data_IF_320028443261
#
_entry.id   IF_320028443261
#
_cell.length_a   1.000
_cell.length_b   1.000
_cell.length_c   1.000
_cell.angle_alpha   90.00
_cell.angle_beta   90.00
_cell.angle_gamma   90.00
#
_symmetry.space_group_name_H-M   'P 1'
#
loop_
_entity.id
_entity.type
_entity.pdbx_description
1 polymer ?
#
# COMPACT_ATOMS: atom_id res chain seq x y z
N UNK A 1 24.98 -23.14 24.81
CA UNK A 1 24.05 -22.46 26.12
C UNK A 1 22.99 -21.71 25.08
N UNK A 2 23.13 -20.89 23.68
CA UNK A 2 21.73 -21.03 22.74
C UNK A 2 21.30 -22.34 22.56
N UNK A 3 21.38 -23.33 22.13
CA UNK A 3 20.93 -24.26 21.83
C UNK A 3 19.68 -24.66 22.66
N UNK A 4 19.74 -24.87 24.06
CA UNK A 4 18.70 -24.93 25.68
C UNK A 4 17.55 -23.86 25.15
N UNK A 5 17.88 -22.60 25.08
CA UNK A 5 16.89 -21.27 24.57
C UNK A 5 15.93 -21.36 23.31
N UNK A 6 16.52 -22.24 22.44
CA UNK A 6 15.78 -22.37 21.40
C UNK A 6 15.00 -23.32 21.22
N UNK A 7 15.44 -25.03 22.42
CA UNK A 7 14.48 -25.81 22.30
C UNK A 7 13.72 -25.48 23.35
N UNK A 8 13.36 -24.73 24.43
CA UNK A 8 12.76 -24.30 25.26
C UNK A 8 11.41 -23.61 24.16
N UNK A 9 12.21 -22.73 23.59
CA UNK A 9 10.76 -21.72 22.84
C UNK A 9 10.01 -22.30 22.06
N UNK A 10 10.96 -23.50 21.35
CA UNK A 10 10.12 -24.46 20.27
C UNK A 10 9.08 -25.06 21.13
N UNK A 11 9.42 -25.49 22.41
CA UNK A 11 8.50 -26.92 22.92
C UNK A 11 7.24 -25.77 23.36
N UNK A 12 7.25 -24.44 24.08
CA UNK A 12 6.52 -23.86 24.27
C UNK A 12 5.20 -23.17 23.37
N UNK A 13 6.37 -22.70 22.00
CA UNK A 13 5.19 -22.96 20.91
C UNK A 13 4.53 -24.15 20.25
N UNK A 14 5.16 -25.41 20.47
CA UNK A 14 4.09 -26.31 20.12
C UNK A 14 3.16 -26.49 21.04
N UNK A 15 3.05 -26.16 22.16
CA UNK A 15 2.21 -26.05 23.56
C UNK A 15 1.01 -25.55 23.30
N UNK A 16 1.28 -24.07 22.67
CA UNK A 16 0.44 -23.08 22.32
C UNK A 16 -0.14 -23.84 21.19
N UNK A 17 0.35 -24.21 20.20
CA UNK A 17 -0.54 -24.40 19.03
C UNK A 17 -1.41 -25.79 19.02
N UNK A 18 -1.14 -26.86 20.39
CA UNK A 18 -1.90 -27.41 20.53
C UNK A 18 -2.86 -27.69 21.31
N UNK A 19 -3.20 -25.80 22.00
CA UNK A 19 -4.65 -25.83 22.86
C UNK A 19 -4.95 -25.00 21.73
N UNK A 20 -5.15 -24.11 20.68
CA UNK A 20 -5.83 -23.77 19.80
C UNK A 20 -5.91 -24.79 18.78
N UNK A 21 -7.00 -25.63 18.77
CA UNK A 21 -7.07 -26.74 17.88
C UNK A 21 -7.54 -26.40 16.25
N UNK A 22 -6.72 -26.64 15.21
CA UNK A 22 -6.67 -26.33 14.13
C UNK A 22 -6.22 -25.57 13.38
N UNK A 23 -4.61 -25.00 13.92
CA UNK A 23 -3.96 -24.75 12.99
C UNK A 23 -3.12 -25.34 12.06
N UNK A 24 -3.02 -25.14 10.75
CA UNK A 24 -2.01 -26.16 9.85
C UNK A 24 -0.63 -25.97 10.52
N UNK A 25 0.19 -26.64 9.94
CA UNK A 25 1.60 -26.97 10.53
C UNK A 25 2.53 -25.51 9.87
N UNK A 26 2.49 -24.63 10.21
CA UNK A 26 3.33 -23.40 10.78
C UNK A 26 4.67 -23.20 10.53
N UNK A 27 4.85 -22.99 9.02
CA UNK A 27 6.50 -22.85 9.13
C UNK A 27 7.05 -21.73 10.23
N UNK A 28 7.98 -22.02 11.17
CA UNK A 28 8.48 -21.60 12.48
C UNK A 28 9.14 -19.96 11.95
N UNK A 29 9.57 -19.98 10.54
CA UNK A 29 10.53 -18.71 9.99
C UNK A 29 9.31 -17.94 9.72
N UNK A 30 8.18 -18.10 9.64
CA UNK A 30 7.11 -17.41 8.99
C UNK A 30 5.97 -17.08 10.46
N UNK A 31 6.28 -17.79 11.62
CA UNK A 31 5.65 -17.64 12.56
C UNK A 31 5.70 -16.61 13.66
N UNK A 32 4.55 -15.84 13.12
CA UNK A 32 4.25 -14.83 14.08
C UNK A 32 4.17 -14.89 15.77
N UNK A 33 3.95 -16.30 16.21
CA UNK A 33 3.65 -16.42 17.77
C UNK A 33 5.49 -16.98 17.75
N UNK A 34 5.62 -17.97 16.94
CA UNK A 34 7.46 -18.10 17.23
C UNK A 34 8.32 -17.09 17.58
N UNK A 35 8.10 -15.85 16.73
CA UNK A 35 8.87 -14.91 16.58
C UNK A 35 8.83 -14.22 18.05
N UNK A 36 7.66 -14.00 18.13
CA UNK A 36 7.21 -13.16 19.94
C UNK A 36 7.55 -13.92 21.11
N UNK A 37 7.52 -15.45 20.64
CA UNK A 37 7.99 -16.27 22.08
C UNK A 37 9.47 -16.42 22.01
N UNK A 38 10.11 -15.78 20.94
CA UNK A 38 11.53 -15.83 20.82
C UNK A 38 12.32 -14.35 21.61
N UNK A 39 11.41 -13.49 21.37
CA UNK A 39 11.96 -11.90 21.59
C UNK A 39 11.41 -12.19 23.20
N UNK A 40 10.87 -13.11 23.74
CA UNK A 40 11.03 -13.34 25.26
C UNK A 40 8.95 -12.97 25.66
N UNK A 41 8.15 -12.47 24.88
CA UNK A 41 7.07 -12.07 25.17
C UNK A 41 6.74 -13.61 25.53
N UNK A 42 5.14 -13.14 26.41
CA UNK A 42 4.69 -14.02 26.10
C UNK A 42 3.32 -14.01 25.23
N UNK A 43 2.53 -15.06 25.11
CA UNK A 43 1.52 -15.38 24.17
C UNK A 43 0.47 -15.01 25.05
N UNK A 44 -0.79 -14.31 23.37
CA UNK A 44 -1.52 -13.65 24.01
C UNK A 44 -2.75 -14.97 24.48
N UNK A 45 -3.72 -14.85 24.82
CA UNK A 45 -4.88 -16.14 25.06
C UNK A 45 -5.75 -16.48 24.05
N UNK A 46 -5.58 -15.41 22.76
CA UNK A 46 -6.25 -15.08 21.64
C UNK A 46 -5.66 -14.98 20.44
N UNK A 47 -5.17 -15.74 19.59
CA UNK A 47 -4.45 -15.00 18.22
C UNK A 47 -4.68 -13.94 17.85
N UNK A 48 -3.76 -12.92 17.67
CA UNK A 48 -4.07 -11.77 16.91
C UNK A 48 -5.08 -11.78 15.55
N UNK A 49 -5.62 -11.08 15.45
CA UNK A 49 -6.78 -10.89 13.73
C UNK A 49 -5.35 -11.00 12.95
N UNK A 50 -5.40 -12.13 11.96
CA UNK A 50 -4.12 -12.30 11.07
C UNK A 50 -4.44 -11.98 9.86
N UNK A 51 -3.94 -10.84 9.64
CA UNK A 51 -3.68 -11.02 8.02
C UNK A 51 -2.58 -12.04 7.37
N UNK A 52 -3.32 -12.31 6.59
CA UNK A 52 -2.06 -13.56 5.45
C UNK A 52 -1.01 -12.83 5.23
N UNK A 53 -0.21 -12.43 5.37
CA UNK A 53 0.86 -11.69 5.44
C UNK A 53 1.36 -10.92 6.60
N UNK A 54 1.17 -10.65 7.65
CA UNK A 54 1.56 -10.03 8.81
C UNK A 54 0.83 -10.05 10.60
N UNK A 55 1.44 -10.61 11.41
CA UNK A 55 0.68 -10.50 12.69
C UNK A 55 0.46 -9.35 13.38
N UNK A 56 -0.78 -8.83 13.62
CA UNK A 56 -0.88 -8.37 14.58
C UNK A 56 -0.98 -7.52 16.28
N UNK A 57 0.06 -8.21 16.42
CA UNK A 57 -0.01 -8.53 17.85
C UNK A 57 0.11 -7.08 18.62
N UNK A 58 0.81 -6.22 17.64
CA UNK A 58 0.80 -4.29 18.03
C UNK A 58 -0.70 -3.70 18.18
N UNK A 59 -1.36 -4.45 17.33
CA UNK A 59 -3.28 -3.43 17.20
C UNK A 59 -3.60 -4.15 18.56
N UNK A 60 -3.69 -5.37 19.16
CA UNK A 60 -3.56 -5.89 20.74
C UNK A 60 -3.31 -4.89 21.83
N UNK A 61 -1.98 -5.04 21.83
CA UNK A 61 -1.06 -4.80 22.58
C UNK A 61 -0.73 -2.70 22.85
N UNK A 62 -0.61 -2.38 21.62
CA UNK A 62 -0.40 -0.98 21.59
C UNK A 62 -2.08 0.20 21.75
N UNK A 63 -1.44 0.88 22.75
CA UNK A 63 -3.06 2.08 22.89
C UNK A 63 -2.65 3.30 21.56
N UNK A 64 -1.57 3.59 21.01
CA UNK A 64 -1.44 4.02 19.85
C UNK A 64 -2.30 4.13 18.69
N UNK A 65 -2.25 4.37 17.69
CA UNK A 65 -3.08 4.22 16.17
C UNK A 65 -1.90 3.87 15.32
N UNK A 66 -2.62 2.72 14.68
CA UNK A 66 -1.41 1.87 13.75
C UNK A 66 -2.00 2.02 12.34
N UNK A 67 -1.09 2.81 11.63
CA UNK A 67 -1.57 2.62 10.41
C UNK A 67 -1.90 1.12 9.71
N UNK A 68 -3.39 1.22 8.71
CA UNK A 68 -3.78 0.09 8.06
C UNK A 68 -4.38 0.76 6.85
N UNK A 69 -3.68 -0.54 5.83
CA UNK A 69 -4.73 -0.31 4.65
C UNK A 69 -5.88 -0.16 4.18
N UNK A 70 -6.26 0.72 3.62
CA UNK A 70 -7.77 0.88 3.21
C UNK A 70 -8.78 -0.74 3.33
N UNK A 71 -9.56 -0.45 4.58
CA UNK A 71 -10.26 -1.17 4.60
C UNK A 71 -11.43 -1.49 3.57
N UNK A 72 -11.66 -2.26 3.56
CA UNK A 72 -12.55 -3.04 2.08
C UNK A 72 -13.93 -2.14 2.43
N UNK A 73 -14.79 -1.27 1.83
CA UNK A 73 -16.35 -0.62 1.99
C UNK A 73 -16.06 -0.18 3.05
N UNK A 74 -15.68 0.24 3.54
CA UNK A 74 -15.41 1.65 4.90
C UNK A 74 -16.32 2.69 4.85
N UNK A 75 -15.64 3.27 3.45
CA UNK A 75 -16.82 4.61 3.38
C UNK A 75 -18.30 4.47 2.95
N UNK A 76 -18.48 3.02 2.25
CA UNK A 76 -19.98 2.59 2.11
C UNK A 76 -20.88 2.70 3.26
N UNK A 77 -19.86 1.61 4.70
CA UNK A 77 -20.58 1.76 5.45
C UNK A 77 -20.85 2.57 6.75
N UNK A 78 -20.00 3.74 6.11
CA UNK A 78 -20.15 4.87 7.19
C UNK A 78 -21.31 5.67 6.32
N UNK A 79 -21.67 5.64 5.22
CA UNK A 79 -22.36 6.53 4.33
C UNK A 79 -24.34 5.53 4.34
N UNK A 80 -23.77 4.86 4.30
CA UNK A 80 -25.33 3.23 4.21
C UNK A 80 -25.28 3.13 5.88
N UNK A 81 -24.89 2.92 6.73
CA UNK A 81 -25.81 2.51 8.49
C UNK A 81 -25.88 1.29 8.08
N UNK A 82 -25.76 0.56 7.26
CA UNK A 82 -26.39 -1.05 6.75
C UNK A 82 -25.58 -2.35 7.13
N UNK A 83 -24.24 -1.90 7.08
CA UNK A 83 -23.17 -3.13 7.59
C UNK A 83 -22.67 -3.36 9.10
N UNK A 84 -22.99 -4.44 9.60
CA UNK A 84 -22.80 -4.70 10.71
C UNK A 84 -21.29 -4.74 11.13
N UNK A 85 -20.97 -5.40 10.01
CA UNK A 85 -19.20 -5.80 9.72
C UNK A 85 -18.30 -4.81 8.61
N UNK A 86 -16.98 -4.99 9.15
CA UNK A 86 -15.79 -4.29 8.36
C UNK A 86 -15.03 -5.38 7.68
N UNK A 87 -14.83 -5.19 7.02
CA UNK A 87 -12.93 -6.31 6.65
C UNK A 87 -11.64 -5.23 6.66
N UNK A 88 -10.99 -5.52 7.77
CA UNK A 88 -9.75 -4.74 7.31
C UNK A 88 -8.58 -5.66 7.60
N UNK A 89 -8.13 -5.59 6.70
CA UNK A 89 -7.00 -6.51 6.04
C UNK A 89 -7.44 -7.83 6.08
N UNK A 90 -8.27 -8.01 5.41
CA UNK A 90 -8.86 -9.27 5.17
C UNK A 90 -9.08 -10.30 6.45
N UNK A 91 -9.54 -10.04 7.55
CA UNK A 91 -10.22 -10.04 8.91
C UNK A 91 -11.75 -9.46 8.96
N UNK A 92 -12.20 -9.63 9.10
CA UNK A 92 -14.01 -9.10 9.36
C UNK A 92 -13.95 -8.96 11.20
N UNK A 93 -14.48 -7.59 11.12
CA UNK A 93 -14.41 -7.16 12.75
C UNK A 93 -16.05 -6.55 12.71
N UNK A 94 -16.62 -7.23 13.78
CA UNK A 94 -17.50 -6.24 14.02
C UNK A 94 -17.98 -5.15 14.47
N UNK A 95 -19.10 -4.10 13.88
CA UNK A 95 -18.90 -2.34 13.87
C UNK A 95 -19.93 -2.95 15.79
N UNK A 96 -19.48 -2.36 16.56
CA UNK A 96 -20.16 -1.79 17.68
C UNK A 96 -20.93 -0.50 17.36
N UNK A 97 -20.57 0.67 16.87
CA UNK A 97 -21.25 2.08 16.41
C UNK A 97 -20.26 3.24 15.85
N UNK A 98 -20.88 3.56 14.99
CA UNK A 98 -20.08 4.68 14.10
C UNK A 98 -19.99 6.10 15.09
N UNK A 99 -18.76 6.17 15.62
CA UNK A 99 -18.58 7.31 15.49
C UNK A 99 -18.37 8.35 14.59
N UNK A 100 -19.25 9.02 14.02
CA UNK A 100 -19.15 10.04 13.22
C UNK A 100 -18.79 9.68 11.63
N UNK A 101 -18.75 10.64 10.38
CA UNK A 101 -18.30 10.87 9.18
C UNK A 101 -16.29 10.20 9.49
N UNK A 102 -15.78 10.14 10.44
CA UNK A 102 -14.66 9.76 10.70
C UNK A 102 -13.85 9.01 11.36
N UNK A 103 -14.92 7.82 12.18
CA UNK A 103 -14.72 6.84 12.63
C UNK A 103 -15.38 5.57 13.10
N UNK A 104 -15.08 4.53 13.06
CA UNK A 104 -15.73 3.42 13.62
C UNK A 104 -15.20 2.75 14.74
N UNK A 105 -15.95 2.43 15.39
CA UNK A 105 -15.89 1.72 16.89
C UNK A 105 -16.26 -0.29 16.43
N UNK A 106 -14.97 -0.44 16.27
CA UNK A 106 -15.24 -1.92 16.07
C UNK A 106 -14.32 -3.37 16.79
N UNK A 107 -14.78 -4.61 16.71
CA UNK A 107 -14.55 -5.39 17.72
C UNK A 107 -14.25 -6.56 17.42
N UNK A 108 -13.05 -7.11 17.17
CA UNK A 108 -13.29 -8.85 16.75
C UNK A 108 -13.56 -9.86 17.48
N UNK A 109 -14.62 -11.01 17.03
CA UNK A 109 -15.39 -11.29 17.51
C UNK A 109 -14.80 -12.27 18.87
N UNK A 110 -13.92 -13.08 18.71
CA UNK A 110 -12.79 -13.43 20.48
C UNK A 110 -12.40 -12.92 20.82
N UNK A 111 -12.13 -11.16 20.84
CA UNK A 111 -11.63 -10.66 21.81
C UNK A 111 -12.51 -9.66 22.26
N UNK A 112 -13.80 -9.64 21.72
CA UNK A 112 -15.46 -8.85 22.26
C UNK A 112 -15.56 -9.23 23.69
N UNK A 113 -15.34 -10.89 24.10
CA UNK A 113 -15.54 -11.30 25.27
C UNK A 113 -14.81 -10.85 26.39
N UNK A 114 -13.24 -10.20 25.78
CA UNK A 114 -12.03 -9.57 26.79
C UNK A 114 -12.55 -7.70 27.31
N UNK A 115 -13.88 -7.77 26.67
CA UNK A 115 -13.80 -6.23 26.29
C UNK A 115 -13.14 -5.39 25.02
N UNK A 116 -12.30 -6.04 24.55
CA UNK A 116 -11.87 -5.54 23.58
C UNK A 116 -12.63 -4.20 22.57
N UNK A 117 -12.15 -3.22 22.39
CA UNK A 117 -12.52 -2.44 21.04
C UNK A 117 -11.61 -1.32 20.86
N UNK A 118 -11.96 -1.44 19.24
CA UNK A 118 -10.70 -0.69 18.72
C UNK A 118 -11.60 0.56 17.92
N UNK A 119 -10.95 1.71 17.65
CA UNK A 119 -11.13 2.87 16.86
C UNK A 119 -10.45 2.59 15.42
N UNK A 120 -11.39 3.02 14.52
CA UNK A 120 -10.64 2.43 13.17
C UNK A 120 -11.11 4.31 12.39
N UNK A 121 -10.02 4.76 11.92
CA UNK A 121 -10.31 6.63 11.66
C UNK A 121 -9.43 6.42 10.15
N UNK A 122 -10.13 7.56 9.41
CA UNK A 122 -9.67 7.97 8.83
C UNK A 122 -9.12 9.30 8.77
N UNK A 123 -7.76 9.57 8.65
CA UNK A 123 -7.04 10.89 9.34
C UNK A 123 -5.90 11.38 8.18
N UNK A 124 -6.39 12.88 8.05
CA UNK A 124 -5.63 13.47 7.22
C UNK A 124 -3.77 13.16 7.67
N UNK A 125 -3.23 12.98 6.87
CA UNK A 125 -1.09 12.77 7.57
C UNK A 125 -0.50 13.26 6.39
N UNK A 126 0.44 14.09 6.59
CA UNK A 126 1.79 14.78 5.85
C UNK A 126 2.16 13.22 5.09
N UNK A 127 2.42 13.70 3.54
CA UNK A 127 2.87 12.74 2.76
C UNK A 127 4.35 11.60 2.89
N UNK A 128 4.66 12.61 3.57
CA UNK A 128 5.98 12.09 4.35
C UNK A 128 5.67 10.69 5.21
N UNK A 129 4.76 11.01 6.05
CA UNK A 129 4.67 9.97 7.24
C UNK A 129 3.18 8.88 6.73
N UNK A 130 2.68 8.84 5.43
CA UNK A 130 2.12 8.34 4.42
C UNK A 130 2.40 6.89 4.56
N UNK A 131 1.52 5.83 4.75
CA UNK A 131 1.74 4.58 4.50
C UNK A 131 1.58 4.15 2.62
N UNK A 132 0.88 5.28 2.28
CA UNK A 132 0.69 5.15 0.74
C UNK A 132 1.66 6.15 0.35
N UNK A 133 2.74 5.16 -0.98
CA UNK A 133 3.80 6.32 -1.89
C UNK A 133 3.56 6.82 -2.74
N UNK A 134 4.05 8.02 -3.23
CA UNK A 134 3.65 8.60 -4.90
C UNK A 134 5.22 8.33 -5.47
N UNK A 135 5.72 7.60 -6.06
CA UNK A 135 7.41 7.37 -6.38
C UNK A 135 7.83 9.09 -7.25
N UNK A 136 9.22 9.00 -7.01
CA UNK A 136 9.61 10.38 -7.82
C UNK A 136 10.01 10.09 -8.98
N UNK A 137 10.06 9.94 -10.25
CA UNK A 137 10.41 10.32 -11.68
C UNK A 137 11.48 11.13 -12.33
N UNK A 138 10.59 12.24 -11.79
CA UNK A 138 11.66 13.27 -12.88
C UNK A 138 12.96 14.11 -12.20
N UNK A 139 13.28 13.39 -10.07
CA UNK A 139 14.06 13.72 -10.03
C UNK A 139 14.49 12.24 -9.11
N UNK A 140 16.04 11.92 -9.60
CA UNK A 140 16.63 11.04 -9.03
C UNK A 140 17.05 11.46 -7.43
N UNK A 141 17.45 12.28 -7.16
CA UNK A 141 17.19 12.77 -5.79
C UNK A 141 16.32 12.64 -4.54
N UNK A 142 14.96 12.17 -5.33
CA UNK A 142 14.08 12.03 -4.68
C UNK A 142 13.11 10.63 -4.67
N UNK A 143 13.22 9.82 -3.59
CA UNK A 143 12.54 8.54 -3.67
C UNK A 143 11.04 8.59 -3.88
N UNK A 144 10.50 9.58 -3.05
CA UNK A 144 8.93 9.70 -2.84
C UNK A 144 8.84 10.82 -2.87
N UNK A 145 7.38 11.44 -3.60
CA UNK A 145 6.89 12.46 -3.44
C UNK A 145 6.41 13.42 -1.93
N UNK A 146 6.73 13.93 -1.37
CA UNK A 146 6.07 14.53 0.07
C UNK A 146 5.64 15.79 -0.30
N UNK A 147 5.39 16.66 -1.38
CA UNK A 147 4.85 18.07 -1.27
C UNK A 147 4.55 18.41 -2.79
N UNK A 148 3.72 19.51 -2.52
CA UNK A 148 2.28 19.86 -3.57
C UNK A 148 3.57 20.33 -4.92
N UNK A 149 4.67 20.92 -4.73
CA UNK A 149 5.54 21.53 -5.48
C UNK A 149 6.11 20.02 -6.58
N UNK A 150 6.52 18.61 -5.73
CA UNK A 150 7.21 17.73 -6.51
C UNK A 150 6.08 16.78 -6.97
N UNK A 151 4.80 16.89 -6.70
CA UNK A 151 3.42 16.25 -7.49
C UNK A 151 3.24 16.64 -8.85
N UNK A 152 3.11 18.08 -8.81
CA UNK A 152 2.82 19.17 -9.97
C UNK A 152 4.36 18.81 -10.91
N UNK A 153 5.46 18.88 -10.29
CA UNK A 153 6.85 18.50 -11.31
C UNK A 153 6.55 17.14 -11.90
N UNK A 154 6.46 16.02 -11.16
CA UNK A 154 6.54 14.81 -10.91
C UNK A 154 5.36 14.68 -12.76
N UNK A 155 3.88 15.14 -12.46
CA UNK A 155 2.82 14.65 -13.78
C UNK A 155 3.12 15.72 -14.59
N UNK A 156 3.85 16.61 -15.02
CA UNK A 156 4.78 17.78 -15.58
C UNK A 156 5.21 16.43 -16.72
N UNK A 157 6.44 16.01 -15.65
CA UNK A 157 7.21 15.21 -16.55
C UNK A 157 6.99 14.32 -16.91
N UNK A 158 6.31 13.08 -16.34
CA UNK A 158 5.20 11.97 -17.13
C UNK A 158 4.35 12.21 -18.53
N UNK A 159 3.57 13.44 -18.19
CA UNK A 159 2.66 13.80 -19.57
C UNK A 159 3.77 14.21 -20.66
N UNK A 160 4.88 15.07 -20.76
CA UNK A 160 5.60 15.80 -21.31
C UNK A 160 6.80 14.33 -21.81
N UNK A 161 6.90 13.69 -20.97
CA UNK A 161 7.21 12.09 -21.30
C UNK A 161 6.91 11.34 -21.97
N UNK A 162 4.98 11.49 -22.14
CA UNK A 162 4.11 10.88 -22.78
C UNK A 162 4.66 11.30 -24.58
N UNK A 163 4.33 13.04 -24.54
CA UNK A 163 4.15 13.54 -25.76
C UNK A 163 5.93 13.49 -26.66
N UNK A 164 6.71 12.93 -25.60
CA UNK A 164 8.09 12.69 -26.38
C UNK A 164 8.20 11.37 -26.83
N UNK A 165 7.61 10.42 -26.39
CA UNK A 165 7.23 9.38 -26.82
C UNK A 165 6.21 8.86 -28.16
N UNK A 166 5.21 10.02 -28.18
CA UNK A 166 4.30 10.27 -29.25
C UNK A 166 5.29 10.28 -30.23
N UNK A 167 6.01 11.31 -30.30
CA UNK A 167 6.84 12.12 -31.28
C UNK A 167 7.83 11.24 -31.86
N UNK A 168 8.31 10.38 -31.66
CA UNK A 168 9.33 9.44 -31.60
C UNK A 168 8.67 8.15 -32.54
N UNK A 169 7.25 7.62 -31.61
CA UNK A 169 6.20 6.36 -32.83
C UNK A 169 6.39 7.23 -33.94
N UNK A 170 5.51 8.64 -33.85
CA UNK A 170 5.05 8.82 -35.17
C UNK A 170 6.00 9.27 -36.58
N UNK A 171 7.95 9.92 -35.64
CA UNK A 171 8.69 10.48 -36.70
C UNK A 171 9.59 9.31 -36.90
N UNK A 172 9.43 8.82 -36.43
CA UNK A 172 10.54 7.09 -36.75
C UNK A 172 10.16 5.71 -37.20
N UNK A 173 10.89 4.70 -38.08
CA UNK A 173 10.15 4.01 -38.63
C UNK A 173 9.98 3.13 -37.22
N UNK A 174 8.84 1.52 -37.35
CA UNK A 174 8.85 0.67 -36.10
C UNK A 174 10.27 0.60 -35.40
N UNK A 175 11.08 0.26 -35.66
CA UNK A 175 12.39 -0.59 -35.35
C UNK A 175 13.33 0.52 -34.71
N UNK A 176 13.06 1.60 -35.15
CA UNK A 176 14.09 2.66 -34.83
C UNK A 176 12.90 3.69 -33.54
N UNK A 177 12.07 3.64 -33.69
CA UNK A 177 11.13 4.05 -32.42
C UNK A 177 10.86 3.18 -31.55
N UNK A 178 11.42 1.69 -31.36
CA UNK A 178 11.23 0.55 -30.33
C UNK A 178 12.84 1.18 -29.58
N UNK A 179 13.78 0.76 -30.60
CA UNK A 179 15.09 1.09 -30.06
C UNK A 179 15.58 2.27 -29.62
N UNK A 180 14.58 3.29 -29.53
CA UNK A 180 14.66 5.23 -29.15
C UNK A 180 14.14 4.94 -27.59
N UNK A 181 12.49 3.94 -27.75
CA UNK A 181 11.79 3.98 -26.66
C UNK A 181 12.70 2.66 -25.11
N UNK A 182 13.48 1.86 -25.40
CA UNK A 182 14.18 1.03 -25.09
C UNK A 182 15.47 2.12 -24.42
N UNK A 183 16.28 2.77 -25.10
CA UNK A 183 16.96 3.78 -24.22
C UNK A 183 16.89 4.59 -23.63
N UNK A 184 15.51 5.04 -23.58
CA UNK A 184 14.36 5.72 -22.45
C UNK A 184 14.46 4.71 -21.14
N UNK A 185 13.99 3.81 -21.07
CA UNK A 185 13.93 3.13 -20.20
C UNK A 185 15.23 2.34 -19.47
N UNK A 186 16.50 1.55 -20.40
CA UNK A 186 17.48 2.09 -19.93
C UNK A 186 18.25 2.83 -19.00
N UNK A 187 18.17 4.51 -19.35
CA UNK A 187 18.46 5.11 -18.66
C UNK A 187 17.52 5.43 -17.17
N UNK A 188 16.50 5.30 -17.11
CA UNK A 188 15.35 5.32 -15.78
C UNK A 188 15.91 4.32 -14.80
N UNK A 189 16.22 3.11 -15.06
CA UNK A 189 16.55 2.03 -14.49
C UNK A 189 17.85 1.30 -14.79
N UNK A 190 19.08 2.23 -14.41
CA UNK A 190 20.35 1.75 -14.23
C UNK A 190 20.26 0.71 -13.21
N UNK A 191 20.80 -0.60 -13.85
CA UNK A 191 20.92 -1.56 -12.79
C UNK A 191 22.15 -1.81 -11.78
N UNK A 192 21.69 -2.06 -10.79
CA UNK A 192 22.93 -2.59 -9.96
C UNK A 192 22.98 -4.04 -9.62
N UNK A 193 21.52 -4.45 -9.60
CA UNK A 193 21.07 -6.32 -9.55
C UNK A 193 21.21 -7.13 -10.45
N UNK A 194 20.43 -6.98 -11.48
CA UNK A 194 19.91 -8.05 -12.25
C UNK A 194 20.52 -8.05 -13.62
N UNK A 195 20.86 -9.68 -14.11
CA UNK A 195 21.96 -9.92 -15.05
C UNK A 195 21.61 -9.31 -16.40
N UNK A 196 22.34 -8.81 -17.14
CA UNK A 196 22.60 -7.30 -18.29
C UNK A 196 21.40 -8.33 -19.23
N UNK A 197 21.28 -9.43 -19.40
CA UNK A 197 20.37 -10.17 -20.95
C UNK A 197 19.15 -10.23 -20.17
N UNK A 198 18.66 -10.31 -18.82
CA UNK A 198 17.63 -10.22 -18.61
C UNK A 198 16.79 -9.31 -18.45
N UNK A 199 17.40 -8.03 -18.09
CA UNK A 199 16.90 -6.75 -18.27
C UNK A 199 16.95 -5.98 -19.46
N UNK A 200 17.58 -6.33 -20.34
CA UNK A 200 17.50 -6.08 -21.97
C UNK A 200 16.06 -6.25 -22.85
N UNK A 201 15.96 -7.67 -22.30
CA UNK A 201 14.93 -8.45 -22.69
C UNK A 201 13.70 -7.84 -22.21
N UNK A 202 13.72 -7.35 -21.19
CA UNK A 202 12.49 -6.91 -20.40
C UNK A 202 12.49 -5.42 -20.88
N UNK A 203 13.26 -4.74 -20.91
CA UNK A 203 12.99 -3.11 -21.47
C UNK A 203 12.76 -3.33 -22.82
N UNK A 204 13.16 -3.73 -23.72
CA UNK A 204 12.79 -4.21 -25.13
C UNK A 204 11.23 -4.69 -24.99
N UNK A 205 10.84 -5.74 -24.39
CA UNK A 205 9.69 -6.25 -24.38
C UNK A 205 8.35 -4.97 -23.80
N UNK A 206 8.56 -4.34 -23.23
CA UNK A 206 8.24 -2.76 -22.16
C UNK A 206 8.20 -1.57 -23.44
N UNK A 207 9.13 -1.99 -24.41
CA UNK A 207 9.11 -0.64 -25.59
C UNK A 207 8.23 -1.46 -26.51
N UNK A 208 8.25 -2.33 -27.01
CA UNK A 208 7.16 -3.17 -27.53
C UNK A 208 5.45 -2.65 -27.46
N UNK A 209 5.59 -3.02 -26.82
CA UNK A 209 4.57 -2.54 -25.85
C UNK A 209 4.49 -1.25 -25.68
N UNK A 210 4.71 -0.30 -25.15
CA UNK A 210 4.80 1.22 -25.01
C UNK A 210 4.53 1.48 -26.81
N UNK A 211 5.07 1.17 -27.51
CA UNK A 211 5.10 1.24 -29.59
C UNK A 211 3.80 0.91 -29.40
N UNK A 212 3.27 -0.24 -29.45
CA UNK A 212 1.78 -0.55 -29.76
C UNK A 212 0.41 0.17 -29.16
N UNK A 213 0.62 0.78 -27.48
CA UNK A 213 0.16 1.30 -27.12
C UNK A 213 -0.08 2.78 -27.70
N UNK A 214 1.24 3.18 -28.09
CA UNK A 214 1.40 5.07 -29.02
C UNK A 214 0.93 4.71 -30.47
N UNK A 215 1.09 4.03 -30.79
CA UNK A 215 0.67 3.77 -32.43
C UNK A 215 -0.99 3.53 -32.64
N UNK A 216 -2.05 3.25 -31.70
CA UNK A 216 -2.93 3.06 -31.86
C UNK A 216 -3.42 4.33 -31.25
N UNK A 217 -3.06 5.03 -30.18
CA UNK A 217 -3.22 6.31 -30.00
C UNK A 217 -3.26 7.60 -31.20
N UNK A 218 -2.02 7.19 -31.96
CA UNK A 218 -2.13 8.28 -33.20
C UNK A 218 -2.86 7.71 -34.65
N UNK A 219 -3.70 6.48 -34.37
CA UNK A 219 -4.58 5.94 -34.92
C UNK A 219 -5.93 7.05 -34.72
N UNK A 220 -6.01 6.44 -33.39
CA UNK A 220 -7.57 7.65 -32.79
C UNK A 220 -7.43 9.16 -33.27
N UNK A 221 -6.78 8.97 -32.54
CA UNK A 221 -5.98 10.90 -33.16
C UNK A 221 -6.04 11.41 -34.89
N UNK A 222 -5.96 10.65 -35.66
CA UNK A 222 -6.22 10.66 -36.96
C UNK A 222 -7.69 10.85 -37.31
N UNK A 223 -8.09 9.65 -36.52
CA UNK A 223 -9.71 9.43 -37.00
C UNK A 223 -10.69 10.52 -36.11
N UNK A 224 -9.83 10.85 -34.79
CA UNK A 224 -10.61 12.50 -34.12
C UNK A 224 -10.42 13.45 -35.21
N UNK A 225 -9.34 13.79 -35.93
CA UNK A 225 -9.43 15.03 -36.56
C UNK A 225 -8.02 15.98 -35.70
N UNK A 226 -7.28 14.90 -34.87
CA UNK A 226 -6.37 15.87 -33.80
C UNK A 226 -5.41 16.14 -34.68
N UNK A 227 -4.45 16.71 -34.43
CA UNK A 227 -2.48 16.81 -34.50
C UNK A 227 -2.05 15.30 -33.79
N UNK A 228 -1.16 14.94 -34.80
CA UNK A 228 -0.45 13.08 -33.87
C UNK A 228 -0.07 13.78 -32.80
N UNK A 229 0.44 14.50 -31.83
CA UNK A 229 0.53 14.99 -30.61
C UNK A 229 -0.37 15.89 -30.01
N UNK A 230 -0.37 16.45 -29.06
CA UNK A 230 -0.85 17.25 -27.94
C UNK A 230 -0.31 18.44 -28.30
N UNK A 231 -0.41 19.60 -28.31
CA UNK A 231 -0.20 21.08 -28.39
C UNK A 231 -0.04 21.09 -26.55
N UNK A 232 0.24 22.72 -26.62
CA UNK A 232 0.58 23.18 -25.35
C UNK A 232 -0.60 23.11 -24.24
N UNK A 233 -1.54 23.85 -24.89
CA UNK A 233 -2.75 23.85 -24.23
C UNK A 233 -3.58 22.25 -23.96
N UNK A 234 -3.86 21.51 -24.50
CA UNK A 234 -3.85 19.89 -24.47
C UNK A 234 -2.80 19.48 -23.59
N UNK A 235 -1.60 19.88 -23.69
CA UNK A 235 -0.64 19.24 -22.08
C UNK A 235 -0.75 20.01 -21.05
N UNK A 236 -0.97 21.30 -20.74
CA UNK A 236 -1.65 21.41 -19.62
C UNK A 236 -2.74 20.83 -19.06
N UNK A 237 -3.66 20.82 -20.05
CA UNK A 237 -4.80 19.79 -19.96
C UNK A 237 -4.63 18.70 -19.24
N UNK A 238 -3.90 18.08 -19.77
CA UNK A 238 -4.00 16.48 -19.43
C UNK A 238 -2.61 16.60 -18.25
N UNK A 239 -1.92 17.51 -17.58
CA UNK A 239 -1.15 17.70 -16.57
C UNK A 239 -2.29 17.92 -15.32
N UNK A 240 -3.11 19.23 -15.45
CA UNK A 240 -4.20 19.24 -14.70
C UNK A 240 -4.90 17.80 -14.31
N UNK A 241 -5.36 17.34 -15.42
CA UNK A 241 -6.32 15.71 -14.73
C UNK A 241 -5.36 14.77 -14.60
N UNK A 242 -3.82 14.82 -14.50
CA UNK A 242 -3.50 13.50 -13.60
C UNK A 242 -3.22 14.18 -12.46
N UNK A 243 -3.12 15.30 -12.38
CA UNK A 243 -3.56 15.98 -10.61
C UNK A 243 -4.43 15.73 -10.46
N UNK A 244 -5.81 16.23 -10.68
CA UNK A 244 -6.47 16.10 -10.46
C UNK A 244 -7.04 14.72 -9.94
N UNK A 245 -6.59 13.52 -10.86
CA UNK A 245 -6.72 11.96 -10.23
C UNK A 245 -5.97 11.26 -9.24
N UNK A 246 -4.95 11.90 -9.30
CA UNK A 246 -4.20 11.91 -7.59
C UNK A 246 -5.07 12.64 -6.46
N UNK A 247 -5.62 13.35 -6.83
CA UNK A 247 -6.11 14.39 -5.74
C UNK A 247 -7.60 13.45 -5.43
N UNK A 248 -8.19 12.74 -6.52
CA UNK A 248 -9.50 12.51 -6.44
C UNK A 248 -8.95 10.64 -5.23
N UNK A 249 -8.04 10.32 -5.67
CA UNK A 249 -7.21 8.94 -5.02
C UNK A 249 -6.50 9.15 -3.77
N UNK A 250 -7.10 9.74 -2.98
CA UNK A 250 -6.91 9.96 -2.01
C UNK A 250 -5.92 11.08 -1.33
N UNK A 251 -5.07 12.06 -2.30
CA UNK A 251 -4.06 13.08 -2.09
C UNK A 251 -4.90 14.38 -1.87
N UNK A 252 -4.22 15.02 -1.04
CA UNK A 252 -4.39 16.64 -0.37
C UNK A 252 -3.47 17.45 -0.73
N UNK A 253 -3.78 18.25 -1.50
CA UNK A 253 -2.98 19.44 -1.49
C UNK A 253 -3.25 20.42 -0.70
N UNK A 254 -2.51 21.08 0.07
CA UNK A 254 -2.72 22.18 1.28
C UNK A 254 -1.36 23.88 1.03
N UNK A 255 -1.55 24.36 0.33
CA UNK A 255 -0.37 25.22 0.25
C UNK A 255 0.99 24.31 -1.06
N UNK A 256 2.04 24.47 0.25
CA UNK A 256 3.44 23.74 0.03
C UNK A 256 3.04 22.21 0.25
N UNK A 257 2.24 22.33 1.01
CA UNK A 257 2.54 20.93 1.64
C UNK A 257 1.62 19.94 0.90
N UNK A 258 1.58 18.32 1.13
CA UNK A 258 0.84 17.29 0.22
C UNK A 258 0.33 16.50 1.28
N UNK A 259 -0.57 15.93 1.19
CA UNK A 259 -1.05 15.02 2.36
C UNK A 259 -1.94 13.96 1.77
N UNK A 260 -1.95 12.73 2.38
CA UNK A 260 -3.19 11.48 1.96
C UNK A 260 -3.66 11.28 3.21
N UNK A 261 -5.16 10.81 2.63
CA UNK A 261 -5.81 9.79 3.69
C UNK A 261 -5.55 8.85 3.88
N UNK A 262 -5.18 8.53 5.32
CA UNK A 262 -4.79 7.36 6.02
C UNK A 262 -5.83 6.59 6.46
N UNK A 263 -6.03 5.41 7.02
CA UNK A 263 -6.81 4.76 7.87
C UNK A 263 -5.94 4.08 8.97
N UNK A 264 -6.23 4.04 10.10
CA UNK A 264 -5.62 3.64 11.16
C UNK A 264 -6.34 2.91 12.26
N UNK A 265 -5.89 1.64 12.79
CA UNK A 265 -6.41 1.08 13.63
C UNK A 265 -6.02 1.61 15.54
N UNK A 266 -7.05 1.85 16.57
CA UNK A 266 -6.34 2.30 17.98
C UNK A 266 -6.97 1.53 18.78
N UNK A 267 -6.56 0.47 19.26
CA UNK A 267 -6.84 0.16 20.58
C UNK A 267 -7.53 1.13 21.81
N UNK A 268 -8.77 1.16 22.16
CA UNK A 268 -9.58 1.94 23.10
C UNK A 268 -10.05 1.39 24.50
N UNK A 269 -9.98 0.52 24.11
CA UNK A 269 -10.15 -0.89 25.78
C UNK A 269 -9.75 -2.03 25.09
N UNK A 270 -9.12 -2.82 26.53
CA UNK A 270 -9.25 -2.05 28.16
C UNK A 270 -8.20 -1.32 27.37
N UNK A 271 -8.38 -0.38 28.73
CA UNK A 271 -6.96 0.74 28.61
C UNK A 271 -5.59 -0.22 28.89
N UNK A 272 -5.89 -1.00 29.87
CA UNK A 272 -3.88 -1.74 29.86
C UNK A 272 -4.53 -3.04 29.62
N UNK A 273 -3.25 -3.80 29.41
CA UNK A 273 -3.62 -5.80 29.27
C UNK A 273 -2.83 -5.92 30.74
N UNK A 274 -3.64 -6.34 31.54
CA UNK A 274 -3.30 -7.47 32.70
C UNK A 274 -2.93 -8.92 31.91
N UNK A 275 -2.19 -9.78 33.37
CA UNK A 275 -1.77 -11.34 33.25
C UNK A 275 -3.25 -12.27 32.27
N UNK A 276 -4.44 -11.56 32.36
CA UNK A 276 -5.32 -11.89 31.93
C UNK A 276 -5.51 -12.31 30.47
N UNK A 277 -4.73 -11.65 29.94
CA UNK A 277 -4.25 -11.21 28.51
C UNK A 277 -3.71 -12.30 28.05
N UNK A 278 -3.08 -13.02 28.53
CA UNK A 278 -1.87 -14.02 28.02
C UNK A 278 -1.85 -14.88 28.51
N UNK A 279 -1.14 -16.16 28.02
CA UNK A 279 -1.15 -17.37 28.50
C UNK A 279 -0.06 -17.69 29.43
N UNK A 280 -0.12 -18.24 30.59
CA UNK A 280 0.93 -18.60 31.40
C UNK A 280 1.30 -19.72 31.14
N UNK A 281 2.06 -19.85 30.99
CA UNK A 281 2.83 -21.36 29.77
C UNK A 281 4.41 -20.96 29.98
#
# INVERSE_FOLDING_TARGET
MTTDIKADIHSRYLRIIRLVDDLPEVNLETSALFKRLSEGKSALIFPPPLALSQPWYEVIESDEPIPIENPFEAEEVVTANVQLELCIAQTWWKILSGANNVGLIVTHPQWNELGFQWRVNKMKVPAADASTKLCCHHDPAIDFITTSAQLKAECKFQIERRVEQLKIVHEHSKEEAIELLRGMFEKENPSPKSGPLIRRNFNLAAAKFKFNELEIRLVERKDEGLPPYPDAAETQQRIDGMIRDHLQNGWQMDGEDLFHWNWSIQRIAPAALGPEHYLDI
#
